data_IF_826932046397
#
_entry.id   IF_826932046397
#
_cell.length_a   1.000
_cell.length_b   1.000
_cell.length_c   1.000
_cell.angle_alpha   90.00
_cell.angle_beta   90.00
_cell.angle_gamma   90.00
#
_symmetry.space_group_name_H-M   'P 1'
#
loop_
_entity.id
_entity.type
_entity.pdbx_description
1 polymer ?
#
# COMPACT_ATOMS: atom_id res chain seq x y z
N UNK A 1 0.44 -0.17 4.55
CA UNK A 1 1.82 0.57 3.96
C UNK A 1 1.87 1.31 3.61
N UNK A 2 2.97 2.16 3.72
CA UNK A 2 3.02 3.17 2.73
C UNK A 2 3.44 3.01 1.86
N UNK A 3 3.39 3.32 0.52
CA UNK A 3 4.16 3.60 -0.78
C UNK A 3 5.61 4.60 -0.33
N UNK A 4 6.40 4.01 -0.65
CA UNK A 4 7.88 4.92 -0.86
C UNK A 4 8.38 5.32 -2.24
N UNK A 5 8.25 4.65 -2.94
CA UNK A 5 8.42 4.52 -4.16
C UNK A 5 7.66 3.90 -5.30
N UNK A 6 6.77 3.82 -6.53
CA UNK A 6 6.53 3.47 -7.39
C UNK A 6 6.96 3.92 -8.46
N UNK A 7 7.47 2.66 -9.55
CA UNK A 7 8.44 2.92 -10.32
C UNK A 7 7.79 2.35 -12.00
N UNK A 8 7.69 2.87 -13.01
CA UNK A 8 7.45 2.58 -14.31
C UNK A 8 8.62 2.39 -14.66
N UNK A 9 8.99 1.12 -15.62
CA UNK A 9 10.25 0.79 -16.40
C UNK A 9 10.06 1.01 -17.98
N UNK A 10 10.67 1.58 -18.71
CA UNK A 10 10.17 2.15 -19.78
C UNK A 10 11.29 2.47 -20.51
N UNK A 11 11.35 2.23 -21.95
CA UNK A 11 12.27 2.06 -22.64
C UNK A 11 12.22 2.66 -24.36
N UNK A 12 13.05 3.50 -24.75
CA UNK A 12 13.01 4.26 -26.20
C UNK A 12 12.49 3.34 -27.19
N UNK A 13 13.01 1.83 -27.11
CA UNK A 13 12.96 0.85 -28.01
C UNK A 13 11.59 0.76 -28.48
N UNK A 14 10.38 1.46 -27.42
CA UNK A 14 9.05 0.91 -27.50
C UNK A 14 8.23 1.86 -28.48
N UNK A 15 9.28 3.03 -28.89
CA UNK A 15 8.74 4.33 -30.19
C UNK A 15 7.24 4.61 -30.11
N UNK A 16 6.72 4.53 -30.52
CA UNK A 16 4.63 5.05 -29.90
C UNK A 16 4.21 4.16 -29.05
N UNK A 17 4.82 3.29 -28.71
CA UNK A 17 4.30 2.43 -27.46
C UNK A 17 5.22 3.03 -26.17
N UNK A 18 5.78 4.10 -26.32
CA UNK A 18 6.60 4.48 -24.52
C UNK A 18 5.89 5.46 -24.28
N UNK A 19 5.18 5.27 -22.93
CA UNK A 19 4.66 6.13 -21.79
C UNK A 19 5.51 7.61 -22.21
N UNK A 20 4.89 8.98 -22.64
CA UNK A 20 5.18 10.41 -22.33
C UNK A 20 4.74 11.25 -21.29
N UNK A 21 3.35 11.20 -20.69
CA UNK A 21 3.25 11.55 -19.85
C UNK A 21 2.05 11.00 -18.76
N UNK A 22 2.55 10.68 -17.47
CA UNK A 22 2.00 9.31 -16.72
C UNK A 22 1.35 10.34 -15.40
N UNK A 23 -0.11 10.48 -15.14
CA UNK A 23 -0.59 10.74 -13.99
C UNK A 23 -1.17 9.50 -12.84
N UNK A 24 -0.68 10.10 -11.62
CA UNK A 24 -0.84 9.24 -10.95
C UNK A 24 -1.94 9.50 -10.18
N UNK A 25 -3.13 8.89 -8.99
CA UNK A 25 -4.23 9.19 -8.45
C UNK A 25 -4.17 8.19 -7.01
N UNK A 26 -4.84 8.79 -6.25
CA UNK A 26 -5.09 7.86 -5.20
C UNK A 26 -5.89 8.41 -4.20
N UNK A 27 -6.95 7.16 -3.68
CA UNK A 27 -7.78 7.63 -2.54
C UNK A 27 -8.68 6.18 -2.42
N UNK A 28 -9.88 6.75 -2.09
CA UNK A 28 -10.42 5.15 -1.54
C UNK A 28 -11.89 5.30 -2.43
N UNK A 29 -12.42 3.97 -2.60
CA UNK A 29 -13.36 4.04 -3.76
C UNK A 29 -12.80 4.54 -4.62
N UNK A 30 -14.48 4.89 -5.48
CA UNK A 30 -14.13 6.18 -6.74
C UNK A 30 -13.61 7.70 -5.95
N UNK A 31 -13.22 7.80 -5.08
CA UNK A 31 -13.19 9.36 -4.45
C UNK A 31 -11.28 9.46 -5.10
N UNK A 32 -11.19 9.59 -6.19
CA UNK A 32 -9.27 9.21 -6.55
C UNK A 32 -9.11 10.93 -6.39
N UNK A 33 -7.77 10.98 -5.96
CA UNK A 33 -7.44 12.57 -6.10
C UNK A 33 -6.01 12.31 -6.71
N UNK A 34 -5.19 13.31 -7.61
CA UNK A 34 -4.25 13.28 -8.75
C UNK A 34 -3.18 13.65 -7.27
N UNK A 35 -2.16 12.39 -7.36
CA UNK A 35 -0.99 12.64 -6.51
C UNK A 35 0.00 12.97 -7.43
N UNK A 36 0.34 13.08 -8.48
CA UNK A 36 1.52 13.31 -9.46
C UNK A 36 1.06 13.41 -10.97
N UNK A 37 1.83 14.26 -11.78
CA UNK A 37 2.35 13.99 -12.96
C UNK A 37 3.33 14.00 -13.48
N UNK A 38 4.07 13.30 -14.12
CA UNK A 38 5.65 12.73 -14.77
C UNK A 38 5.39 13.16 -16.10
N UNK A 39 6.18 14.33 -16.47
CA UNK A 39 6.49 13.53 -17.81
C UNK A 39 7.73 12.91 -18.10
N UNK A 40 7.97 12.10 -19.12
CA UNK A 40 9.43 10.69 -18.96
C UNK A 40 9.63 11.34 -20.31
N UNK A 41 11.41 11.87 -19.95
CA UNK A 41 12.34 11.81 -21.31
C UNK A 41 12.47 10.60 -22.22
N UNK A 42 11.98 10.83 -23.55
CA UNK A 42 11.42 9.89 -24.80
C UNK A 42 12.57 9.26 -25.04
N UNK A 43 14.04 9.62 -24.51
CA UNK A 43 15.46 9.24 -25.22
C UNK A 43 15.98 8.07 -23.84
N UNK A 44 15.04 7.91 -22.57
CA UNK A 44 15.07 7.40 -21.28
C UNK A 44 15.16 5.59 -21.60
N UNK A 45 16.07 4.74 -21.20
CA UNK A 45 16.06 3.41 -20.41
C UNK A 45 16.11 3.57 -19.40
N UNK A 46 14.94 2.85 -18.37
CA UNK A 46 15.45 2.42 -17.12
C UNK A 46 14.06 2.53 -16.44
N UNK A 47 13.76 2.53 -15.31
CA UNK A 47 13.06 3.02 -14.05
C UNK A 47 12.90 4.44 -14.09
N UNK A 48 11.79 4.74 -13.76
CA UNK A 48 11.35 6.09 -13.77
C UNK A 48 10.09 6.11 -12.41
N UNK A 49 10.45 6.96 -11.65
CA UNK A 49 9.99 6.92 -10.02
C UNK A 49 8.41 8.05 -10.98
N UNK A 50 7.46 7.13 -10.44
CA UNK A 50 6.01 7.82 -11.21
C UNK A 50 5.41 8.78 -9.72
N UNK A 51 5.84 7.84 -8.93
CA UNK A 51 5.16 8.54 -7.27
C UNK A 51 6.12 8.46 -5.91
N UNK A 52 6.54 8.82 -5.16
CA UNK A 52 7.11 8.42 -4.04
C UNK A 52 6.94 9.62 -2.46
N UNK A 53 7.29 8.95 -1.27
CA UNK A 53 7.08 9.66 -0.44
C UNK A 53 6.16 10.07 0.40
N UNK A 54 4.88 8.74 0.36
CA UNK A 54 3.75 9.02 0.78
C UNK A 54 3.74 9.34 1.94
N UNK A 55 2.89 10.03 2.46
CA UNK A 55 2.95 10.11 3.94
C UNK A 55 1.81 9.40 4.73
N UNK A 56 0.68 8.83 3.91
CA UNK A 56 -0.90 8.53 4.21
C UNK A 56 -0.92 7.49 3.34
N UNK A 57 -1.80 6.73 4.15
CA UNK A 57 -2.09 5.44 3.42
C UNK A 57 -3.02 5.80 2.53
N UNK A 58 -2.58 4.89 0.80
CA UNK A 58 -4.33 4.97 0.21
C UNK A 58 -4.67 3.35 -0.29
N UNK A 59 -5.68 3.30 -0.07
CA UNK A 59 -5.51 2.01 -0.41
C UNK A 59 -5.90 1.62 -2.00
N UNK A 60 -6.28 3.06 -2.65
CA UNK A 60 -6.07 2.82 -4.32
C UNK A 60 -5.04 3.15 -4.49
N UNK A 61 -4.38 3.27 -5.67
CA UNK A 61 -3.55 4.23 -6.58
C UNK A 61 -3.33 3.70 -8.00
N UNK A 62 -3.89 4.36 -9.02
CA UNK A 62 -4.21 4.89 -10.27
C UNK A 62 -3.09 4.99 -10.67
N UNK A 63 -2.82 4.08 -12.13
CA UNK A 63 -1.71 5.04 -12.87
C UNK A 63 -2.51 5.29 -13.94
N UNK A 64 -2.27 6.34 -14.31
CA UNK A 64 -2.82 7.05 -16.03
C UNK A 64 -1.96 7.09 -17.11
N UNK A 65 -1.47 6.14 -17.92
CA UNK A 65 -1.09 7.28 -18.88
C UNK A 65 -1.58 7.74 -19.60
N UNK A 66 -1.14 8.85 -19.86
CA UNK A 66 -1.91 10.36 -19.95
C UNK A 66 -1.57 10.53 -21.56
N UNK A 67 -0.67 10.50 -22.35
CA UNK A 67 0.30 10.55 -23.57
C UNK A 67 1.00 9.71 -23.60
N UNK A 68 1.65 8.41 -25.13
CA UNK A 68 2.41 7.99 -25.50
C UNK A 68 3.31 9.19 -26.43
N UNK A 69 4.00 8.32 -26.65
CA UNK A 69 5.67 9.26 -27.61
C UNK A 69 4.70 9.19 -29.01
N UNK A 70 5.23 10.20 -30.28
CA UNK A 70 4.50 9.89 -31.38
C UNK A 70 3.02 10.11 -31.67
N UNK A 71 1.93 10.68 -30.64
CA UNK A 71 0.79 10.50 -30.41
C UNK A 71 -0.11 8.68 -30.54
N UNK A 72 1.05 8.16 -30.54
CA UNK A 72 0.48 6.58 -29.98
C UNK A 72 -0.56 5.91 -29.53
N UNK A 73 -1.41 5.18 -29.76
CA UNK A 73 -2.91 5.40 -29.02
C UNK A 73 -2.56 3.69 -28.16
N UNK A 74 -1.54 3.25 -28.24
CA UNK A 74 -1.40 2.12 -27.63
C UNK A 74 -0.18 2.39 -26.22
N UNK A 75 -0.05 1.70 -25.30
CA UNK A 75 0.91 1.48 -24.07
C UNK A 75 1.77 0.28 -24.32
N UNK A 76 3.21 0.25 -24.37
CA UNK A 76 3.73 -1.12 -23.56
C UNK A 76 4.33 -0.78 -22.53
N UNK A 77 3.76 -1.31 -21.07
CA UNK A 77 4.32 -1.50 -20.27
C UNK A 77 5.35 -2.91 -19.60
N UNK A 78 6.79 -1.88 -19.58
CA UNK A 78 7.81 -3.31 -19.58
C UNK A 78 8.06 -3.48 -18.19
N UNK A 79 7.57 -2.45 -16.95
CA UNK A 79 7.62 -3.41 -15.66
C UNK A 79 6.81 -1.86 -15.01
N UNK A 80 6.64 -2.59 -13.44
CA UNK A 80 6.21 -2.23 -12.64
C UNK A 80 6.74 -1.78 -11.11
N UNK A 81 7.40 -1.13 -10.51
CA UNK A 81 7.96 -1.59 -9.08
C UNK A 81 7.42 -0.99 -8.21
N UNK A 82 7.39 -1.64 -6.91
CA UNK A 82 6.67 -0.48 -5.63
C UNK A 82 7.68 -1.08 -4.81
N UNK A 83 8.31 0.20 -4.14
CA UNK A 83 9.15 0.33 -2.82
C UNK A 83 7.76 0.64 -1.72
N UNK A 84 8.02 -0.35 -0.74
CA UNK A 84 6.67 0.04 0.56
C UNK A 84 7.26 0.08 1.78
N UNK A 85 7.00 0.93 2.73
CA UNK A 85 8.09 0.53 4.51
C UNK A 85 6.64 -0.21 4.90
N UNK A 86 7.52 -1.51 5.15
CA UNK A 86 6.71 -2.58 5.54
C UNK A 86 6.55 -2.02 7.29
N UNK A 87 5.12 -1.05 7.22
CA UNK A 87 4.50 -0.59 9.13
C UNK A 87 3.84 -2.09 9.40
N UNK A 88 4.54 -2.99 9.91
CA UNK A 88 3.82 -3.70 10.79
C UNK A 88 5.28 -4.61 11.88
N UNK A 89 6.31 -3.46 12.22
CA UNK A 89 6.58 -3.57 13.39
C UNK A 89 5.68 -3.26 14.34
N UNK A 90 5.56 -3.68 15.61
CA UNK A 90 5.32 -2.98 16.26
C UNK A 90 5.74 -2.38 16.99
N UNK A 91 7.35 -2.11 16.98
CA UNK A 91 8.12 -1.75 18.21
C UNK A 91 8.46 -2.41 18.79
N UNK A 92 7.83 -3.71 19.28
CA UNK A 92 7.73 -4.59 20.53
C UNK A 92 9.09 -5.28 20.44
N UNK A 93 9.69 -4.54 21.66
CA UNK A 93 11.13 -4.95 22.43
C UNK A 93 10.21 -5.08 23.79
N UNK A 94 11.34 -6.04 24.79
CA UNK A 94 11.19 -6.24 25.54
C UNK A 94 11.39 -5.43 26.60
N UNK A 95 12.48 -4.39 26.48
CA UNK A 95 12.44 -3.17 26.76
C UNK A 95 11.43 -2.29 27.15
N UNK A 96 10.07 -1.99 25.65
CA UNK A 96 8.96 -1.18 26.03
C UNK A 96 8.29 -1.45 26.96
N UNK A 97 8.14 -3.13 27.42
CA UNK A 97 7.41 -3.20 28.89
C UNK A 97 7.92 -3.14 29.90
N UNK A 98 9.60 -2.53 30.20
CA UNK A 98 10.53 -2.12 31.33
C UNK A 98 10.27 -1.10 31.89
N UNK A 99 9.70 -0.27 30.65
CA UNK A 99 9.82 1.40 30.92
C UNK A 99 9.42 1.85 32.17
N UNK A 100 10.31 2.59 32.97
CA UNK A 100 9.38 3.25 34.31
C UNK A 100 8.32 3.77 34.28
N UNK A 101 8.33 4.75 32.96
CA UNK A 101 7.29 5.18 32.67
C UNK A 101 5.76 4.80 31.96
N UNK A 102 5.68 3.18 31.54
CA UNK A 102 5.13 2.47 31.30
C UNK A 102 3.79 2.50 31.97
N UNK A 103 2.87 3.63 31.56
CA UNK A 103 1.08 3.31 32.29
C UNK A 103 0.66 1.92 32.13
N UNK A 104 0.61 1.43 32.91
CA UNK A 104 -0.26 0.10 32.50
C UNK A 104 -1.79 0.31 33.16
N UNK A 105 -2.66 -0.53 32.13
CA UNK A 105 -4.15 -0.99 32.57
C UNK A 105 -4.17 -1.39 33.81
N UNK A 106 -4.88 -1.38 35.17
CA UNK A 106 -4.61 -2.05 36.10
C UNK A 106 -4.51 -3.35 36.56
N UNK A 107 -5.03 -3.81 35.65
CA UNK A 107 -5.13 -5.58 35.38
C UNK A 107 -4.11 -6.00 35.21
N UNK A 108 -3.01 -5.15 34.82
CA UNK A 108 -1.61 -5.65 34.13
C UNK A 108 -0.69 -5.07 35.11
N UNK A 109 -0.67 -4.27 35.93
CA UNK A 109 0.52 -3.97 36.43
C UNK A 109 1.42 -4.95 37.41
N UNK A 110 0.57 -6.12 37.91
CA UNK A 110 1.15 -7.13 38.57
C UNK A 110 1.85 -7.92 37.69
N UNK A 111 1.46 -8.15 36.34
CA UNK A 111 2.04 -9.18 35.54
C UNK A 111 3.66 -8.73 35.18
N UNK A 112 3.86 -10.10 35.31
CA UNK A 112 5.47 -9.83 35.12
C UNK A 112 5.98 -9.27 33.56
N UNK A 113 6.84 -8.07 32.86
CA UNK A 113 7.05 -7.28 31.99
C UNK A 113 7.51 -8.34 30.44
N UNK A 114 8.31 -9.00 31.34
CA UNK A 114 8.53 -10.58 29.89
C UNK A 114 7.52 -11.61 29.22
N UNK A 115 6.65 -11.69 30.49
CA UNK A 115 5.15 -12.87 30.13
C UNK A 115 4.61 -11.77 29.14
N UNK A 116 4.30 -10.30 29.42
CA UNK A 116 3.43 -9.08 28.84
C UNK A 116 4.10 -9.11 27.22
N UNK A 117 5.11 -9.23 27.11
CA UNK A 117 6.34 -9.16 26.40
C UNK A 117 5.50 -10.15 25.33
N UNK A 118 5.88 -11.25 25.77
CA UNK A 118 5.98 -12.85 25.10
C UNK A 118 4.16 -12.71 24.76
N UNK A 119 3.42 -12.73 25.38
CA UNK A 119 2.05 -12.58 24.89
C UNK A 119 1.97 -11.58 23.94
N UNK A 120 2.56 -10.07 23.68
CA UNK A 120 1.99 -9.59 22.77
C UNK A 120 2.61 -10.19 21.27
N UNK A 121 3.87 -10.24 21.87
CA UNK A 121 4.52 -11.52 20.50
C UNK A 121 4.00 -12.33 20.02
N UNK A 122 2.90 -13.13 20.51
CA UNK A 122 2.01 -14.32 20.19
C UNK A 122 1.01 -13.22 19.67
N UNK A 123 0.17 -12.16 20.36
CA UNK A 123 -1.13 -11.73 19.23
C UNK A 123 -0.42 -11.24 18.07
N UNK A 124 0.51 -10.49 18.32
CA UNK A 124 1.34 -10.22 16.82
C UNK A 124 1.19 -10.99 15.64
N UNK A 125 1.49 -12.60 15.72
CA UNK A 125 1.99 -13.41 15.08
C UNK A 125 0.65 -14.27 14.53
N UNK A 126 -0.22 -14.03 15.67
CA UNK A 126 -1.84 -14.72 15.52
C UNK A 126 -2.49 -13.62 14.24
N UNK A 127 -1.95 -12.51 14.64
CA UNK A 127 -3.03 -11.37 13.89
C UNK A 127 -2.35 -11.67 12.40
N UNK A 128 -1.23 -11.62 12.47
CA UNK A 128 -0.50 -11.39 11.27
C UNK A 128 -1.01 -13.12 10.27
N UNK A 129 -1.08 -14.21 11.14
CA UNK A 129 -1.14 -15.43 10.36
C UNK A 129 -3.10 -15.25 9.96
N UNK A 130 -4.20 -14.59 11.04
CA UNK A 130 -5.27 -14.54 10.52
C UNK A 130 -5.05 -13.44 9.36
N UNK A 131 -4.68 -12.52 9.24
CA UNK A 131 -5.07 -11.80 8.31
C UNK A 131 -4.57 -12.23 6.84
N UNK A 132 -3.67 -13.43 7.10
CA UNK A 132 -2.96 -14.14 6.23
C UNK A 132 -4.21 -15.15 5.54
N UNK A 133 -5.03 -14.99 6.19
CA UNK A 133 -6.18 -16.00 5.45
C UNK A 133 -7.06 -15.55 5.64
N UNK A 134 -7.93 -14.40 6.13
CA UNK A 134 -8.68 -13.15 6.16
C UNK A 134 -9.32 -13.29 5.05
N UNK A 135 -8.99 -13.16 3.43
CA UNK A 135 -9.83 -13.33 2.40
C UNK A 135 -10.57 -14.58 2.20
N UNK A 136 -9.81 -15.80 2.46
CA UNK A 136 -10.71 -16.79 2.69
C UNK A 136 -11.59 -17.12 3.26
N UNK A 137 -11.82 -16.68 4.52
CA UNK A 137 -12.23 -16.52 5.75
C UNK A 137 -13.83 -16.08 5.68
N UNK A 138 -13.87 -14.70 4.86
CA UNK A 138 -14.96 -13.84 4.61
C UNK A 138 -14.61 -12.98 3.31
N UNK A 139 -15.89 -13.44 2.82
CA UNK A 139 -16.44 -13.17 1.37
C UNK A 139 -15.87 -11.77 1.47
N UNK A 140 -15.47 -11.39 0.08
CA UNK A 140 -15.10 -10.22 0.20
C UNK A 140 -16.72 -9.46 0.15
N UNK A 141 -16.51 -8.34 1.54
CA UNK A 141 -17.54 -7.39 1.72
C UNK A 141 -18.30 -6.80 0.40
N UNK A 142 -18.78 -7.36 -0.55
CA UNK A 142 -19.85 -6.57 -1.31
C UNK A 142 -20.28 -5.43 -1.02
N UNK A 143 -19.63 -4.05 -1.09
CA UNK A 143 -20.59 -3.13 -0.66
C UNK A 143 -21.83 -2.63 -1.67
N UNK A 144 -22.55 -3.59 -2.26
CA UNK A 144 -23.23 -3.86 -3.27
C UNK A 144 -24.81 -4.06 -1.96
N UNK A 145 -24.04 -4.29 -0.68
CA UNK A 145 -25.65 -4.24 0.19
C UNK A 145 -26.60 -3.34 -0.28
N UNK A 146 -27.17 -3.10 -1.26
CA UNK A 146 -28.79 -2.50 -1.81
C UNK A 146 -30.11 -3.06 -2.20
N UNK A 147 -29.81 -3.88 -1.42
CA UNK A 147 -31.33 -4.23 -1.76
C UNK A 147 -31.58 -6.00 -1.07
N UNK A 148 -32.25 -5.62 0.61
CA UNK A 148 -32.63 -6.44 1.35
C UNK A 148 -34.39 -6.44 1.33
N UNK A 149 -34.85 -6.31 -0.01
CA UNK A 149 -35.87 -6.51 -0.47
C UNK A 149 -36.43 -7.48 -1.25
N UNK A 150 -36.12 -8.84 -0.99
CA UNK A 150 -36.40 -10.07 -1.12
C UNK A 150 -35.95 -11.30 0.08
N UNK A 151 -36.95 -11.17 1.22
CA UNK A 151 -36.82 -12.35 1.60
C UNK A 151 -38.71 -12.05 2.47
N UNK A 152 -39.37 -13.05 1.40
CA UNK A 152 -40.71 -13.36 1.11
C UNK A 152 -40.59 -15.02 1.79
#
# INVERSE_FOLDING_TARGET
>A
SLCRKLLLTVDTTDENFMPKRVAVYGGEGDNLKKLNDVGIDESYIGDVCILEDMTTHLPVIEIRIVECRDDGIDVRIRGIKIKSSRQRDLGLSADMFQLPNLVRYPRLEGTDPDLLYRRAVLIQRFIKLLDSVLHHLVPAWDHTVGTFSKLK
#
